data_IF_768736701086
#
_entry.id   IF_768736701086
#
_cell.length_a   1.000
_cell.length_b   1.000
_cell.length_c   1.000
_cell.angle_alpha   90.00
_cell.angle_beta   90.00
_cell.angle_gamma   90.00
#
_symmetry.space_group_name_H-M   'P 1'
#
loop_
_entity.id
_entity.type
_entity.pdbx_description
1 polymer ?
#
# COMPACT_ATOMS: atom_id res chain seq x y z
N UNK A 1 -15.01 -35.07 -37.15
CA UNK A 1 -14.58 -36.47 -36.07
C UNK A 1 -15.47 -36.94 -34.99
N UNK A 2 -15.80 -37.91 -34.75
CA UNK A 2 -16.53 -38.57 -33.79
C UNK A 2 -15.97 -38.03 -32.74
N UNK A 3 -16.92 -37.85 -31.66
CA UNK A 3 -16.86 -37.76 -30.08
C UNK A 3 -17.42 -38.43 -29.22
N UNK A 4 -16.69 -39.04 -28.27
CA UNK A 4 -17.43 -39.72 -26.91
C UNK A 4 -18.99 -38.75 -26.60
N UNK A 5 -19.29 -39.30 -25.90
CA UNK A 5 -20.64 -38.46 -25.36
C UNK A 5 -20.80 -38.96 -23.99
N UNK A 6 -20.37 -38.17 -23.04
CA UNK A 6 -20.30 -38.46 -21.90
C UNK A 6 -21.78 -37.88 -20.90
N UNK A 7 -22.00 -39.41 -20.48
CA UNK A 7 -23.46 -38.93 -19.47
C UNK A 7 -23.37 -38.23 -18.68
N UNK A 8 -24.98 -37.67 -17.89
CA UNK A 8 -25.34 -36.70 -17.20
C UNK A 8 -25.05 -37.54 -15.86
N UNK A 9 -23.90 -37.93 -15.39
CA UNK A 9 -23.16 -38.15 -14.30
C UNK A 9 -21.92 -38.03 -13.60
N UNK A 10 -22.77 -36.93 -12.52
CA UNK A 10 -21.59 -35.83 -12.33
C UNK A 10 -20.57 -36.41 -11.52
N UNK A 11 -20.67 -37.10 -10.43
CA UNK A 11 -19.29 -38.02 -10.41
C UNK A 11 -18.08 -38.70 -11.67
N UNK A 12 -18.60 -38.90 -13.35
CA UNK A 12 -18.11 -39.16 -13.86
C UNK A 12 -17.43 -38.09 -14.61
N UNK A 13 -17.95 -37.25 -14.95
CA UNK A 13 -17.77 -35.60 -15.16
C UNK A 13 -16.09 -34.99 -14.05
N UNK A 14 -17.17 -34.95 -13.21
CA UNK A 14 -16.05 -34.60 -12.31
C UNK A 14 -14.52 -35.49 -11.68
N UNK A 15 -14.74 -36.95 -12.18
CA UNK A 15 -13.37 -37.92 -12.35
C UNK A 15 -12.51 -36.83 -13.62
N UNK A 16 -13.30 -36.97 -14.72
CA UNK A 16 -12.80 -36.57 -16.46
C UNK A 16 -11.77 -35.13 -15.78
N UNK A 17 -12.55 -33.96 -15.28
CA UNK A 17 -12.40 -32.86 -15.23
C UNK A 17 -11.07 -32.86 -14.44
N UNK A 18 -11.37 -33.89 -12.85
CA UNK A 18 -10.59 -33.65 -12.30
C UNK A 18 -8.63 -34.58 -12.93
N UNK A 19 -8.68 -35.37 -13.84
CA UNK A 19 -7.66 -36.04 -14.49
C UNK A 19 -7.07 -35.15 -15.43
N UNK A 20 -8.22 -34.25 -16.13
CA UNK A 20 -7.90 -33.44 -17.39
C UNK A 20 -7.29 -31.74 -16.51
N UNK A 21 -7.28 -31.89 -15.62
CA UNK A 21 -6.89 -30.29 -14.86
C UNK A 21 -5.25 -30.67 -13.64
N UNK A 22 -5.89 -31.71 -12.83
CA UNK A 22 -4.52 -32.24 -12.01
C UNK A 22 -3.55 -33.17 -12.38
N UNK A 23 -4.02 -33.60 -13.18
CA UNK A 23 -2.84 -34.76 -13.79
C UNK A 23 -1.45 -33.94 -13.87
N UNK A 24 0.16 -34.68 -13.45
CA UNK A 24 1.09 -34.56 -13.26
C UNK A 24 1.53 -33.96 -14.82
N UNK A 25 0.48 -34.42 -15.84
CA UNK A 25 1.12 -33.94 -17.19
C UNK A 25 0.32 -32.66 -17.76
N UNK A 26 -0.93 -32.75 -17.11
CA UNK A 26 -1.62 -31.33 -17.64
C UNK A 26 -1.36 -29.95 -17.04
N UNK A 27 -0.50 -30.09 -15.47
CA UNK A 27 0.02 -29.22 -14.62
C UNK A 27 -1.25 -27.79 -15.31
N UNK A 28 -2.62 -28.43 -14.56
CA UNK A 28 -3.69 -26.67 -14.05
C UNK A 28 -3.78 -25.94 -15.45
N UNK A 29 -4.19 -26.54 -16.65
CA UNK A 29 -4.70 -25.94 -17.68
C UNK A 29 -5.70 -24.82 -17.27
N UNK A 30 -5.78 -23.22 -18.34
CA UNK A 30 -6.70 -22.43 -18.07
C UNK A 30 -7.77 -23.31 -18.60
N UNK A 31 -9.21 -22.65 -18.28
CA UNK A 31 -10.25 -23.09 -18.68
C UNK A 31 -10.41 -23.46 -20.31
N UNK A 32 -9.94 -22.11 -21.08
CA UNK A 32 -9.86 -22.37 -22.45
C UNK A 32 -9.04 -23.57 -23.16
N UNK A 33 -7.82 -23.51 -22.50
CA UNK A 33 -6.92 -24.95 -23.23
C UNK A 33 -7.72 -26.06 -22.65
N UNK A 34 -8.12 -26.04 -21.01
CA UNK A 34 -8.70 -27.28 -20.61
C UNK A 34 -10.00 -27.76 -21.87
N UNK A 35 -10.51 -27.05 -22.20
CA UNK A 35 -12.13 -27.32 -23.09
C UNK A 35 -11.50 -27.25 -24.05
N UNK A 36 -10.12 -27.09 -24.99
CA UNK A 36 -10.19 -27.39 -26.19
C UNK A 36 -9.57 -28.36 -26.20
N UNK A 37 -9.02 -29.35 -25.64
CA UNK A 37 -8.24 -30.79 -25.12
C UNK A 37 -9.17 -31.35 -25.03
N UNK A 38 -10.44 -31.69 -24.01
CA UNK A 38 -11.26 -32.04 -24.03
C UNK A 38 -12.05 -32.65 -24.65
N UNK A 39 -12.51 -31.55 -26.26
CA UNK A 39 -13.37 -30.77 -27.00
C UNK A 39 -13.00 -32.24 -28.03
N UNK A 40 -11.48 -32.47 -27.95
CA UNK A 40 -11.30 -33.32 -29.32
C UNK A 40 -11.67 -34.78 -28.86
N UNK A 41 -11.90 -35.27 -27.73
CA UNK A 41 -12.10 -36.24 -27.92
C UNK A 41 -13.87 -36.84 -27.25
N UNK A 42 -14.25 -35.73 -26.05
CA UNK A 42 -15.36 -35.55 -25.11
C UNK A 42 -16.20 -34.45 -25.84
N UNK A 43 -17.64 -35.00 -25.37
CA UNK A 43 -18.94 -34.00 -25.46
C UNK A 43 -19.63 -34.14 -24.75
N UNK A 44 -20.36 -33.14 -24.04
CA UNK A 44 -21.44 -32.88 -23.11
C UNK A 44 -22.25 -31.54 -23.32
N UNK A 45 -23.62 -31.77 -22.67
CA UNK A 45 -24.49 -30.70 -22.70
C UNK A 45 -23.46 -30.04 -22.10
N UNK A 46 -22.79 -28.32 -22.07
CA UNK A 46 -22.88 -27.62 -21.11
C UNK A 46 -21.36 -27.53 -20.93
N UNK A 47 -20.60 -28.71 -21.67
CA UNK A 47 -19.01 -29.17 -21.04
C UNK A 47 -18.01 -27.78 -20.81
N UNK A 48 -18.63 -26.50 -21.53
CA UNK A 48 -17.85 -25.30 -21.52
C UNK A 48 -17.97 -24.37 -20.52
N UNK A 49 -18.98 -24.47 -19.79
CA UNK A 49 -19.67 -24.01 -18.88
C UNK A 49 -18.68 -25.09 -17.37
N UNK A 50 -18.85 -26.04 -18.05
CA UNK A 50 -18.18 -26.58 -16.49
C UNK A 50 -17.63 -26.84 -16.03
N UNK A 51 -16.55 -27.19 -17.23
CA UNK A 51 -14.73 -26.61 -17.03
C UNK A 51 -14.35 -25.46 -16.99
N UNK A 52 -15.33 -24.27 -17.16
CA UNK A 52 -15.06 -23.04 -16.30
C UNK A 52 -15.34 -22.93 -14.92
N UNK A 53 -16.33 -23.81 -14.19
CA UNK A 53 -16.62 -23.89 -13.20
C UNK A 53 -15.27 -24.20 -12.25
N UNK A 54 -15.25 -25.46 -13.01
CA UNK A 54 -13.92 -26.33 -12.33
C UNK A 54 -12.76 -25.73 -12.31
N UNK A 55 -12.23 -25.44 -13.18
CA UNK A 55 -10.91 -24.35 -13.29
C UNK A 55 -11.19 -23.49 -12.37
N UNK A 56 -12.59 -22.72 -12.18
CA UNK A 56 -12.84 -21.36 -11.03
C UNK A 56 -12.61 -21.55 -9.34
N UNK A 57 -13.43 -22.92 -9.58
CA UNK A 57 -12.97 -23.44 -7.60
C UNK A 57 -11.53 -24.09 -7.62
N UNK A 58 -10.55 -24.55 -8.61
CA UNK A 58 -9.32 -24.74 -8.10
C UNK A 58 -8.86 -23.76 -7.29
N UNK A 59 -8.29 -24.36 -6.09
CA UNK A 59 -7.60 -23.42 -5.08
C UNK A 59 -5.97 -23.02 -5.88
N UNK A 60 -5.54 -24.05 -6.15
CA UNK A 60 -3.95 -24.11 -6.74
C UNK A 60 -4.03 -22.92 -7.95
N UNK A 61 -4.91 -22.85 -8.59
CA UNK A 61 -5.13 -21.61 -9.55
C UNK A 61 -5.77 -20.27 -8.91
N UNK A 62 -6.74 -20.44 -8.41
CA UNK A 62 -6.68 -19.33 -7.85
C UNK A 62 -6.06 -18.52 -6.40
N UNK A 63 -5.11 -19.37 -5.97
CA UNK A 63 -3.72 -18.60 -5.71
C UNK A 63 -2.73 -18.55 -6.10
N UNK A 64 -2.44 -19.02 -7.48
CA UNK A 64 -1.09 -18.51 -8.00
C UNK A 64 -1.54 -17.50 -9.05
N UNK A 65 -3.11 -18.05 -10.07
CA UNK A 65 -3.01 -17.39 -11.21
C UNK A 65 -3.47 -15.93 -10.81
N UNK A 66 -2.65 -14.94 -11.82
CA UNK A 66 -2.69 -13.39 -11.76
C UNK A 66 -4.08 -13.30 -12.75
N UNK A 67 -5.27 -12.43 -12.21
CA UNK A 67 -6.58 -11.71 -12.81
C UNK A 67 -5.61 -10.62 -13.16
N UNK A 68 -5.77 -10.06 -14.26
CA UNK A 68 -5.74 -9.19 -15.13
C UNK A 68 -7.03 -7.86 -14.59
N UNK A 69 -7.50 -7.76 -13.56
CA UNK A 69 -8.51 -7.21 -13.31
C UNK A 69 -7.77 -5.60 -12.88
N UNK A 70 -8.83 -4.81 -12.99
CA UNK A 70 -8.46 -3.36 -11.88
C UNK A 70 -8.60 -3.67 -10.80
N UNK A 71 -8.04 -3.00 -10.43
CA UNK A 71 -7.44 -2.61 -8.72
C UNK A 71 -9.10 -2.28 -7.76
N UNK A 72 -9.57 -3.68 -6.54
CA UNK A 72 -10.14 -3.03 -6.11
C UNK A 72 -10.16 -2.21 -5.04
N UNK A 73 -11.71 -1.32 -4.89
CA UNK A 73 -12.06 -0.41 -3.63
C UNK A 73 -11.16 1.21 -4.27
N UNK A 74 -12.60 1.93 -4.35
CA UNK A 74 -12.61 3.37 -4.78
C UNK A 74 -11.32 4.05 -3.59
N UNK A 75 -11.24 4.90 -4.39
CA UNK A 75 -9.94 6.10 -3.64
C UNK A 75 -11.01 6.46 -2.20
N UNK A 76 -10.67 6.35 -1.14
CA UNK A 76 -11.27 7.35 -0.41
C UNK A 76 -10.55 8.61 -0.13
N UNK A 77 -11.17 9.50 -0.15
CA UNK A 77 -10.19 10.82 -0.17
C UNK A 77 -10.63 11.45 1.37
N UNK A 78 -9.24 11.49 1.87
CA UNK A 78 -9.28 12.14 3.07
C UNK A 78 -10.18 13.86 3.24
N UNK A 79 -10.64 14.22 4.68
CA UNK A 79 -11.01 15.44 4.91
C UNK A 79 -10.08 16.18 4.89
N UNK A 80 -10.93 17.66 4.52
CA UNK A 80 -10.09 18.67 4.03
C UNK A 80 -10.11 19.57 5.33
N UNK A 81 -8.97 19.83 6.17
CA UNK A 81 -8.57 20.50 7.11
C UNK A 81 -9.44 21.51 7.31
N UNK A 82 -9.76 22.31 8.90
CA UNK A 82 -10.90 23.35 8.43
C UNK A 82 -9.51 24.81 8.86
N UNK A 83 -8.80 24.38 9.43
CA UNK A 83 -7.67 25.58 9.71
C UNK A 83 -5.90 24.84 9.53
N UNK A 84 -5.10 25.49 9.55
CA UNK A 84 -3.84 25.28 8.86
C UNK A 84 -3.13 24.23 10.00
N UNK A 85 -2.40 23.52 9.86
CA UNK A 85 -1.39 22.99 10.96
C UNK A 85 -2.33 21.86 12.41
N UNK A 86 -4.01 21.60 11.85
CA UNK A 86 -4.22 20.88 12.43
C UNK A 86 -4.42 19.01 11.66
N UNK A 87 -4.17 18.70 10.18
CA UNK A 87 -3.61 17.83 9.78
C UNK A 87 -2.23 18.04 8.93
N UNK A 88 -1.22 17.07 9.09
CA UNK A 88 -0.14 17.44 8.74
C UNK A 88 0.21 15.88 7.69
N UNK A 89 0.80 15.89 6.61
CA UNK A 89 1.51 14.65 6.00
C UNK A 89 2.77 14.60 6.11
N UNK A 90 3.41 13.45 6.68
CA UNK A 90 4.87 13.05 7.05
C UNK A 90 5.62 11.98 6.08
N UNK A 91 6.44 12.08 5.80
CA UNK A 91 6.86 11.12 4.67
C UNK A 91 8.64 11.15 4.97
N UNK A 92 9.18 9.71 4.54
CA UNK A 92 10.76 9.75 4.99
C UNK A 92 11.44 10.52 3.35
N UNK A 93 11.91 10.49 2.97
CA UNK A 93 12.99 10.21 1.67
C UNK A 93 14.33 9.47 2.34
N UNK A 94 14.87 8.41 2.10
CA UNK A 94 15.53 7.85 2.64
C UNK A 94 16.69 6.99 1.49
N UNK A 95 17.93 7.01 1.92
CA UNK A 95 18.94 5.84 1.08
C UNK A 95 19.48 7.15 0.19
N UNK A 96 19.38 8.30 1.10
CA UNK A 96 20.23 9.32 1.04
C UNK A 96 22.10 9.35 1.08
N UNK A 97 23.03 9.71 0.30
CA UNK A 97 24.10 9.91 0.34
C UNK A 97 24.54 10.35 2.18
N UNK A 98 25.34 9.96 3.00
CA UNK A 98 25.74 10.48 3.98
C UNK A 98 26.40 11.77 4.20
N UNK A 99 25.78 12.89 4.54
CA UNK A 99 26.44 14.25 4.94
C UNK A 99 27.12 14.16 6.04
N UNK A 100 27.60 15.36 6.15
CA UNK A 100 29.32 15.10 7.05
C UNK A 100 28.94 15.43 8.30
N UNK A 101 27.48 15.58 8.75
CA UNK A 101 27.15 15.17 10.05
C UNK A 101 26.22 14.03 10.38
N UNK A 102 26.67 13.14 9.52
CA UNK A 102 25.84 11.88 9.53
C UNK A 102 24.37 11.61 9.42
N UNK A 103 23.78 12.14 8.64
CA UNK A 103 22.30 12.53 8.39
C UNK A 103 22.42 11.52 7.03
N UNK A 104 21.05 10.21 6.92
CA UNK A 104 21.29 9.53 5.18
C UNK A 104 19.26 9.73 5.03
N UNK A 105 18.69 10.55 5.57
CA UNK A 105 17.56 10.21 5.32
C UNK A 105 17.03 11.76 5.51
N UNK A 106 15.90 12.27 5.20
CA UNK A 106 15.16 13.87 4.81
C UNK A 106 13.50 13.22 5.73
N UNK A 107 13.29 13.65 7.17
CA UNK A 107 11.57 13.64 7.25
C UNK A 107 11.24 15.01 6.85
N UNK A 108 10.17 14.70 5.83
CA UNK A 108 9.31 15.63 5.62
C UNK A 108 8.04 15.47 6.13
N UNK A 109 7.90 16.94 6.36
CA UNK A 109 6.28 17.15 7.18
C UNK A 109 5.74 18.60 6.31
N UNK A 110 4.64 18.59 5.95
CA UNK A 110 4.21 19.42 5.21
C UNK A 110 2.50 19.51 5.56
N UNK A 111 2.08 20.78 5.97
CA UNK A 111 1.05 20.80 6.28
C UNK A 111 0.06 20.56 5.03
N UNK A 112 -1.36 19.67 5.17
CA UNK A 112 -2.18 19.81 4.38
C UNK A 112 -2.94 20.96 3.05
N UNK A 113 -3.04 21.91 4.75
CA UNK A 113 -3.85 22.74 3.83
C UNK A 113 -3.55 23.94 3.16
N UNK A 114 -1.80 24.34 3.56
CA UNK A 114 -1.03 25.42 3.11
C UNK A 114 -0.25 25.14 2.35
N UNK A 115 0.32 23.69 2.46
CA UNK A 115 1.65 22.88 1.55
C UNK A 115 2.42 23.98 2.22
N UNK A 116 2.61 24.55 3.06
CA UNK A 116 3.51 24.55 4.17
C UNK A 116 4.67 23.27 4.45
N UNK A 117 5.71 22.99 4.32
CA UNK A 117 6.76 21.88 4.55
C UNK A 117 7.89 22.43 5.60
N UNK A 118 8.76 21.50 6.15
CA UNK A 118 9.19 21.05 7.07
C UNK A 118 10.44 20.27 6.49
N UNK A 119 11.78 20.71 6.18
CA UNK A 119 12.46 19.31 5.76
C UNK A 119 14.01 19.14 6.75
N UNK A 120 13.41 17.92 7.62
CA UNK A 120 14.51 17.70 8.81
C UNK A 120 15.20 16.62 8.53
N UNK A 121 16.70 16.82 8.86
CA UNK A 121 17.77 16.19 8.51
C UNK A 121 17.40 15.35 9.36
N UNK A 122 17.52 13.55 9.07
CA UNK A 122 17.54 12.55 10.07
C UNK A 122 19.06 11.33 9.33
N UNK A 123 19.06 10.49 10.50
CA UNK A 123 19.53 9.14 10.68
C UNK A 123 18.57 8.42 10.77
N UNK A 124 18.60 7.11 9.90
CA UNK A 124 17.68 5.78 9.93
C UNK A 124 18.03 5.14 10.50
N UNK A 125 18.67 5.10 12.22
CA UNK A 125 19.11 4.41 12.98
C UNK A 125 18.87 5.35 14.41
N UNK A 126 18.14 6.77 14.09
CA UNK A 126 17.52 7.59 15.21
C UNK A 126 16.75 6.64 16.15
N UNK A 127 16.89 6.56 17.23
CA UNK A 127 16.13 5.77 18.47
C UNK A 127 14.68 6.92 18.07
N UNK A 128 13.71 6.24 18.97
CA UNK A 128 12.34 6.68 18.88
C UNK A 128 12.57 8.23 19.86
N UNK A 129 12.61 8.26 20.68
CA UNK A 129 12.76 9.45 21.55
C UNK A 129 13.77 10.50 20.90
N UNK A 130 14.46 10.08 20.12
CA UNK A 130 15.59 10.86 19.04
C UNK A 130 14.62 12.03 18.22
N UNK A 131 13.88 10.91 18.10
CA UNK A 131 12.84 10.97 16.24
C UNK A 131 12.16 11.83 17.15
N UNK A 132 10.97 11.87 18.57
CA UNK A 132 9.61 12.47 18.95
C UNK A 132 10.43 14.04 19.46
N UNK A 133 11.78 14.11 20.23
CA UNK A 133 12.47 15.50 20.50
C UNK A 133 12.31 16.51 19.42
N UNK A 134 12.92 15.77 18.02
CA UNK A 134 13.36 16.25 16.91
C UNK A 134 12.21 17.17 16.17
N UNK A 135 11.02 16.13 16.58
CA UNK A 135 9.58 16.85 15.97
C UNK A 135 9.04 17.45 17.05
N UNK A 136 9.02 17.89 18.31
CA UNK A 136 8.46 18.36 19.64
C UNK A 136 9.78 19.75 18.79
N UNK A 137 11.13 20.07 18.53
CA UNK A 137 12.04 21.17 18.43
C UNK A 137 11.42 21.58 17.09
N UNK A 138 11.25 21.15 16.04
CA UNK A 138 11.03 21.85 15.03
C UNK A 138 9.72 21.73 14.81
N UNK A 139 8.94 21.02 14.64
CA UNK A 139 6.98 21.37 14.59
C UNK A 139 6.22 21.81 15.94
N UNK A 140 5.98 21.12 16.79
CA UNK A 140 5.32 21.18 17.66
C UNK A 140 5.24 22.58 18.24
N UNK A 141 7.00 23.49 18.86
CA UNK A 141 7.27 24.76 19.05
C UNK A 141 7.17 25.53 18.30
N UNK A 142 6.92 25.15 16.64
CA UNK A 142 6.63 26.54 15.65
C UNK A 142 5.21 26.39 15.59
N UNK A 143 4.41 25.26 15.26
CA UNK A 143 2.90 25.26 15.06
C UNK A 143 1.50 24.52 16.38
N UNK A 144 2.46 24.47 16.92
CA UNK A 144 1.52 23.28 18.07
C UNK A 144 1.37 21.67 17.85
N UNK A 145 0.60 20.97 18.35
CA UNK A 145 0.34 19.79 18.11
C UNK A 145 -0.63 19.76 17.33
N UNK A 146 -0.29 18.59 15.82
CA UNK A 146 -1.19 18.61 14.96
C UNK A 146 -2.46 17.91 15.56
N UNK A 147 -4.06 17.83 14.82
CA UNK A 147 -4.94 16.64 15.37
C UNK A 147 -5.06 15.46 14.47
N UNK A 148 -4.22 15.39 13.62
CA UNK A 148 -4.46 14.19 12.69
C UNK A 148 -2.97 13.86 11.81
N UNK A 149 -2.43 12.43 11.55
CA UNK A 149 -1.09 13.11 10.86
C UNK A 149 -1.11 11.92 9.88
N UNK A 150 -0.86 12.15 8.56
CA UNK A 150 -1.06 11.46 7.60
C UNK A 150 0.41 10.82 7.14
N UNK A 151 0.91 9.57 7.26
CA UNK A 151 2.11 8.99 6.79
C UNK A 151 2.04 7.21 6.05
N UNK A 152 2.50 7.43 5.31
CA UNK A 152 3.20 6.19 4.08
C UNK A 152 3.48 4.97 4.96
N UNK A 153 2.93 3.59 4.52
CA UNK A 153 3.29 2.38 5.38
C UNK A 153 4.37 2.24 5.24
N UNK A 154 5.64 3.27 5.84
CA UNK A 154 7.24 2.63 6.08
C UNK A 154 7.24 1.59 7.64
N UNK A 155 7.62 1.09 7.47
CA UNK A 155 7.47 -0.16 8.67
C UNK A 155 8.02 1.10 10.08
N UNK A 156 9.01 2.00 10.05
CA UNK A 156 8.57 3.36 11.01
C UNK A 156 7.58 3.87 10.83
N UNK A 157 6.47 3.80 10.46
CA UNK A 157 5.17 4.65 10.71
C UNK A 157 4.41 3.63 11.30
N UNK A 158 4.62 2.42 11.71
CA UNK A 158 3.77 1.20 12.55
C UNK A 158 4.76 0.76 12.99
N UNK A 159 5.71 1.14 13.46
CA UNK A 159 6.69 0.89 14.51
C UNK A 159 5.94 1.09 16.35
N UNK A 160 6.40 0.64 17.31
CA UNK A 160 5.73 1.54 18.56
C UNK A 160 6.02 2.98 19.13
N UNK A 161 6.90 3.72 18.36
CA UNK A 161 6.97 5.11 18.02
C UNK A 161 5.49 5.66 18.04
N UNK A 162 4.41 5.07 17.46
CA UNK A 162 3.51 5.95 16.94
C UNK A 162 2.60 5.84 17.90
N UNK A 163 2.52 4.40 18.38
CA UNK A 163 1.41 3.88 19.85
C UNK A 163 1.85 4.86 20.64
N UNK A 164 2.78 5.26 21.18
CA UNK A 164 3.38 5.82 22.13
C UNK A 164 3.15 7.54 22.33
N UNK A 165 3.22 7.93 20.94
CA UNK A 165 2.84 9.26 20.81
C UNK A 165 1.63 9.75 20.17
N UNK A 166 0.61 8.47 19.79
CA UNK A 166 -0.69 8.84 19.78
C UNK A 166 -1.46 8.51 21.49
N UNK A 167 -0.90 7.65 22.15
CA UNK A 167 -1.03 7.61 23.13
C UNK A 167 -0.85 9.23 24.15
N UNK A 168 0.14 9.52 24.04
CA UNK A 168 0.33 10.74 24.61
C UNK A 168 -0.04 11.98 24.20
N UNK A 169 -0.66 12.09 23.28
CA UNK A 169 -1.25 13.65 22.60
C UNK A 169 -2.22 12.99 21.78
N UNK A 170 -2.96 12.12 21.54
CA UNK A 170 -4.56 12.09 21.03
C UNK A 170 -4.46 11.92 19.61
N UNK A 171 -3.69 12.13 18.89
CA UNK A 171 -3.51 12.11 17.33
C UNK A 171 -4.18 10.85 16.27
N UNK A 172 -4.57 11.07 15.18
CA UNK A 172 -4.98 9.45 14.68
C UNK A 172 -3.99 9.51 13.39
N UNK A 173 -3.85 8.65 12.88
CA UNK A 173 -2.92 8.15 11.43
C UNK A 173 -3.29 7.81 10.00
N UNK A 174 -2.94 8.24 9.08
CA UNK A 174 -3.97 7.75 7.50
C UNK A 174 -2.10 7.48 6.99
N UNK A 175 -2.51 6.52 5.12
CA UNK A 175 -1.26 6.69 4.83
C UNK A 175 -1.05 6.74 3.09
N UNK A 176 0.18 7.16 2.55
CA UNK A 176 0.04 7.34 1.36
C UNK A 176 1.96 6.42 0.59
N UNK A 177 2.48 7.50 -0.67
CA UNK A 177 3.17 6.46 -1.02
C UNK A 177 4.65 7.81 -1.39
N UNK A 178 5.84 7.07 -1.45
CA UNK A 178 7.08 8.43 -1.92
C UNK A 178 7.99 8.23 -2.89
N UNK A 179 8.83 9.28 -3.12
CA UNK A 179 9.99 9.64 -4.47
C UNK A 179 11.04 10.70 -4.08
N UNK A 180 12.07 10.72 -4.54
CA UNK A 180 13.36 11.02 -4.67
C UNK A 180 14.18 11.72 -5.04
N UNK A 181 14.90 12.61 -4.35
CA UNK A 181 16.25 13.81 -4.55
C UNK A 181 17.36 13.48 -3.63
N UNK A 182 18.71 13.63 -4.29
CA UNK A 182 20.03 13.95 -3.73
C UNK A 182 20.66 15.64 -2.68
N UNK A 183 20.85 15.75 -2.02
CA UNK A 183 21.25 16.96 -0.73
C UNK A 183 22.00 16.29 0.06
N UNK A 184 22.48 17.99 0.38
CA UNK A 184 23.68 17.83 1.47
C UNK A 184 22.82 19.05 2.66
N UNK A 185 22.98 18.73 4.29
CA UNK A 185 22.59 19.34 5.22
C UNK A 185 22.14 20.84 5.17
N UNK A 186 23.18 21.85 4.83
CA UNK A 186 23.42 23.11 4.75
C UNK A 186 22.53 23.43 3.68
N UNK A 187 22.22 22.80 2.46
CA UNK A 187 21.17 23.12 1.11
C UNK A 187 19.48 22.96 1.91
N UNK A 188 19.20 21.87 2.59
CA UNK A 188 17.80 21.61 3.14
C UNK A 188 17.25 22.64 3.80
N UNK A 189 18.10 23.74 4.36
CA UNK A 189 17.40 25.12 5.15
C UNK A 189 17.11 25.76 3.71
N UNK A 190 18.02 25.80 2.78
CA UNK A 190 17.36 26.72 1.53
C UNK A 190 16.97 26.02 0.55
N UNK A 191 16.41 24.75 0.87
CA UNK A 191 15.66 23.99 -0.44
C UNK A 191 14.19 23.94 0.17
N UNK A 192 14.08 24.24 1.87
CA UNK A 192 12.67 24.63 2.49
C UNK A 192 12.44 25.84 2.18
N UNK A 193 13.09 26.94 2.00
CA UNK A 193 13.04 28.33 2.01
C UNK A 193 12.66 28.62 0.38
N UNK A 194 13.47 27.99 -0.37
CA UNK A 194 12.89 28.15 -1.97
C UNK A 194 11.60 27.50 -1.66
N UNK A 195 11.28 26.41 -1.51
CA UNK A 195 9.87 25.41 -1.85
C UNK A 195 8.58 25.94 -1.20
N UNK A 196 9.14 26.58 0.48
CA UNK A 196 7.47 27.27 0.81
C UNK A 196 7.66 28.51 0.41
N UNK A 197 8.71 29.59 -0.61
CA UNK A 197 8.51 30.61 -1.38
C UNK A 197 8.18 30.61 -2.97
N UNK A 198 8.16 29.35 -3.51
CA UNK A 198 7.60 29.14 -4.62
C UNK A 198 6.19 29.41 -4.81
N UNK A 199 5.66 29.61 -5.74
CA UNK A 199 4.23 29.04 -6.33
C UNK A 199 3.73 27.86 -6.42
N UNK A 200 2.94 27.04 -5.73
CA UNK A 200 2.30 26.11 -6.10
C UNK A 200 1.25 25.85 -6.61
N UNK A 201 1.33 24.91 -7.63
CA UNK A 201 0.06 24.72 -8.55
C UNK A 201 -0.89 24.45 -7.97
N UNK A 202 -1.15 23.67 -7.38
CA UNK A 202 -2.43 23.03 -6.44
C UNK A 202 -3.34 24.81 -5.23
N UNK A 203 -2.33 25.41 -4.85
CA UNK A 203 -2.71 26.63 -4.17
C UNK A 203 -2.56 27.66 -4.67
N UNK A 204 -2.16 27.82 -6.13
CA UNK A 204 -2.12 29.43 -6.98
C UNK A 204 -1.21 30.07 -6.23
N UNK A 205 -0.80 30.18 -4.97
CA UNK A 205 0.15 31.16 -4.15
C UNK A 205 1.60 30.08 -3.67
N UNK A 206 2.57 30.95 -2.68
CA UNK A 206 3.12 30.20 -2.38
C UNK A 206 2.86 29.91 -0.88
N UNK A 207 3.58 28.46 -0.87
CA UNK A 207 2.93 28.10 0.79
C UNK A 207 3.19 29.39 2.02
N UNK A 208 4.47 29.80 2.12
CA UNK A 208 4.57 31.16 2.94
C UNK A 208 3.73 31.70 2.89
N UNK A 209 2.69 32.32 1.29
CA UNK A 209 2.06 33.70 1.49
C UNK A 209 0.61 32.73 2.11
N UNK A 210 0.16 31.39 1.23
CA UNK A 210 -0.88 31.21 2.36
C UNK A 210 -0.80 30.59 4.18
N UNK A 211 0.32 30.71 4.31
CA UNK A 211 0.29 30.46 5.93
C UNK A 211 0.34 31.29 6.71
N UNK A 212 1.36 32.69 6.13
CA UNK A 212 0.96 33.93 6.77
C UNK A 212 0.60 35.30 6.36
N UNK A 213 -0.31 34.92 5.23
CA UNK A 213 -1.44 36.01 4.46
C UNK A 213 -0.36 37.13 3.71
N UNK A 214 1.16 36.82 4.27
CA UNK A 214 1.98 37.81 3.20
C UNK A 214 2.82 36.91 2.55
N UNK A 215 3.26 38.09 1.47
CA UNK A 215 4.46 37.46 0.58
C UNK A 215 6.02 37.38 1.84
N UNK A 216 6.99 36.29 1.73
CA UNK A 216 7.74 36.84 2.30
C UNK A 216 9.00 37.60 1.58
N UNK A 217 9.70 38.25 2.59
CA UNK A 217 10.67 39.41 2.35
C UNK A 217 11.89 38.85 1.50
N UNK A 218 12.42 38.86 0.49
CA UNK A 218 13.18 38.46 0.41
C UNK A 218 14.06 38.94 -1.05
N UNK A 219 15.85 38.97 -0.91
CA UNK A 219 16.38 39.96 -1.42
C UNK A 219 16.05 40.43 -3.45
N UNK A 220 15.33 39.55 -3.25
CA UNK A 220 15.02 39.85 -5.04
C UNK A 220 14.00 40.83 -5.14
N UNK A 221 12.98 40.78 -4.20
CA UNK A 221 11.76 40.87 -4.17
C UNK A 221 11.07 42.06 -2.58
N UNK A 222 11.45 43.14 -2.87
CA UNK A 222 11.35 44.27 -1.81
C UNK A 222 10.33 44.89 -2.54
N UNK A 223 9.33 44.76 -3.18
CA UNK A 223 8.30 45.18 -3.61
C UNK A 223 7.33 45.59 -3.31
N UNK A 224 7.30 45.84 -1.81
CA UNK A 224 6.07 45.46 -0.59
C UNK A 224 6.44 46.56 0.63
N UNK A 225 7.62 47.15 0.57
CA UNK A 225 8.19 48.11 1.40
C UNK A 225 7.29 49.63 1.47
N UNK A 226 6.34 49.81 1.14
CA UNK A 226 4.73 50.35 1.52
C UNK A 226 3.97 49.39 2.44
N UNK A 227 4.21 50.06 3.77
CA UNK A 227 3.67 49.30 4.73
C UNK A 227 2.03 49.68 4.94
N UNK A 228 1.66 48.92 4.07
CA UNK A 228 0.33 48.94 4.40
C UNK A 228 0.19 48.09 5.38
N UNK A 229 0.02 48.87 6.52
CA UNK A 229 -0.01 48.69 7.74
C UNK A 229 -1.65 47.68 7.79
N UNK A 230 -1.82 46.70 7.33
CA UNK A 230 -3.09 46.30 7.40
C UNK A 230 -3.12 45.97 8.85
N UNK A 231 -4.53 46.80 9.24
CA UNK A 231 -4.65 46.79 10.57
C UNK A 231 -5.30 45.34 11.33
N UNK A 232 -5.04 44.63 12.27
CA UNK A 232 -5.24 43.71 12.63
C UNK A 232 -6.75 43.02 12.54
N UNK A 233 -7.70 43.32 12.05
CA UNK A 233 -8.93 43.00 11.79
C UNK A 233 -8.45 42.59 10.05
N UNK A 234 -7.96 43.38 9.28
CA UNK A 234 -7.84 43.12 7.91
C UNK A 234 -7.13 41.97 7.56
N UNK A 235 -6.40 41.43 8.61
CA UNK A 235 -5.07 40.39 8.22
C UNK A 235 -5.79 39.07 8.73
N UNK A 236 -6.82 39.41 9.70
CA UNK A 236 -7.91 38.10 9.75
C UNK A 236 -8.48 37.82 8.60
N UNK A 237 -9.34 38.87 8.03
CA UNK A 237 -10.15 38.87 7.03
C UNK A 237 -9.32 37.73 5.42
N UNK A 238 -8.00 38.77 5.35
CA UNK A 238 -7.37 38.05 4.03
C UNK A 238 -7.18 36.56 4.60
N UNK A 239 -6.83 35.91 5.53
CA UNK A 239 -6.44 35.07 6.06
C UNK A 239 -7.40 34.19 6.14
N UNK A 240 -8.89 34.59 6.66
CA UNK A 240 -9.68 33.82 5.95
C UNK A 240 -10.04 33.59 4.82
N UNK A 241 -10.49 34.28 4.07
CA UNK A 241 -10.50 34.50 2.39
C UNK A 241 -9.37 33.31 1.84
N UNK A 242 -8.24 33.51 2.02
CA UNK A 242 -7.09 32.71 1.61
C UNK A 242 -7.42 30.78 2.04
N UNK A 243 -7.63 30.90 3.40
CA UNK A 243 -8.26 29.51 3.51
C UNK A 243 -9.46 29.06 2.97
N UNK A 244 -10.55 29.98 2.81
CA UNK A 244 -11.80 29.37 2.19
C UNK A 244 -10.99 28.68 0.45
N UNK A 245 -10.17 29.95 0.07
CA UNK A 245 -9.91 29.64 -1.39
C UNK A 245 -9.33 28.19 -1.08
N UNK A 246 -8.47 28.18 -0.53
CA UNK A 246 -7.14 26.56 -0.13
C UNK A 246 -8.56 25.61 -0.02
N UNK A 247 -9.05 25.58 0.74
CA UNK A 247 -10.68 24.96 0.70
C UNK A 247 -10.79 24.39 -0.41
N UNK A 248 -11.68 25.28 -1.36
CA UNK A 248 -12.11 24.73 -2.39
C UNK A 248 -10.84 24.40 -3.28
N UNK A 249 -10.01 24.54 -3.41
CA UNK A 249 -8.88 24.06 -4.29
C UNK A 249 -8.48 22.63 -4.27
N UNK A 250 -8.59 22.62 -3.07
CA UNK A 250 -8.18 20.95 -2.31
C UNK A 250 -9.45 20.30 -2.33
N UNK A 251 -10.69 20.81 -2.65
CA UNK A 251 -12.07 19.94 -2.86
C UNK A 251 -11.92 19.42 -4.67
N UNK A 252 -11.82 20.72 -5.24
CA UNK A 252 -11.54 20.44 -6.60
C UNK A 252 -9.91 19.25 -7.06
N UNK A 253 -8.86 19.64 -6.49
CA UNK A 253 -7.56 18.65 -6.60
C UNK A 253 -8.45 17.18 -6.22
N UNK A 254 -9.21 17.04 -5.17
CA UNK A 254 -9.27 16.00 -4.53
C UNK A 254 -10.41 15.35 -5.69
N UNK A 255 -11.22 15.74 -6.17
CA UNK A 255 -12.41 15.12 -6.96
C UNK A 255 -11.61 15.00 -7.81
N UNK A 256 -10.48 15.60 -8.63
CA UNK A 256 -10.17 15.22 -9.74
C UNK A 256 -9.28 14.40 -9.80
N UNK A 257 -8.19 13.87 -8.69
CA UNK A 257 -7.72 12.83 -8.21
C UNK A 257 -9.05 11.58 -7.97
N UNK A 258 -9.56 11.83 -7.23
CA UNK A 258 -10.73 10.55 -6.89
C UNK A 258 -11.17 9.90 -9.01
N UNK A 259 -11.75 10.89 -9.27
CA UNK A 259 -12.19 10.64 -11.10
C UNK A 259 -11.14 9.60 -11.58
N UNK A 260 -10.10 9.99 -11.77
CA UNK A 260 -8.54 9.79 -12.44
C UNK A 260 -8.42 8.33 -11.85
N UNK A 261 -8.01 7.72 -10.64
CA UNK A 261 -7.85 6.97 -9.70
C UNK A 261 -9.17 5.79 -9.99
N UNK A 262 -10.46 6.10 -9.83
CA UNK A 262 -11.61 5.58 -9.96
C UNK A 262 -12.22 5.16 -11.61
N UNK A 263 -11.53 5.63 -12.24
CA UNK A 263 -11.46 4.59 -14.05
C UNK A 263 -10.66 3.70 -13.53
N UNK A 264 -10.20 3.67 -13.47
CA UNK A 264 -9.20 2.52 -13.55
C UNK A 264 -9.04 1.41 -12.04
N UNK A 265 -10.27 1.29 -11.31
CA UNK A 265 -10.49 1.20 -9.98
C UNK A 265 -11.83 0.33 -10.29
N UNK A 266 -12.45 -0.44 -9.39
CA UNK A 266 -13.65 -0.89 -9.61
C UNK A 266 -13.88 -1.11 -7.63
N UNK A 267 -15.46 -0.88 -8.03
CA UNK A 267 -16.10 -0.98 -6.56
C UNK A 267 -16.58 -2.98 -6.51
N UNK A 268 -15.55 -3.30 -5.21
CA UNK A 268 -15.80 -4.89 -4.65
C UNK A 268 -16.15 -4.31 -3.39
N UNK A 269 -17.65 -5.12 -2.57
CA UNK A 269 -17.73 -5.05 -1.49
C UNK A 269 -17.83 -6.80 -1.24
N UNK A 270 -17.34 -6.90 0.18
CA UNK A 270 -17.47 -8.09 1.14
C UNK A 270 -18.50 -8.41 1.98
N UNK A 271 -19.23 -9.54 2.59
CA UNK A 271 -19.93 -9.37 3.78
C UNK A 271 -18.83 -9.87 5.02
N UNK A 272 -19.24 -10.05 6.05
CA UNK A 272 -18.82 -10.75 7.09
C UNK A 272 -19.49 -12.43 7.27
N UNK A 273 -18.61 -13.39 7.04
CA UNK A 273 -18.32 -14.51 6.69
C UNK A 273 -18.20 -15.08 5.25
N UNK A 274 -18.12 -14.12 4.37
CA UNK A 274 -16.89 -14.44 2.94
C UNK A 274 -15.87 -14.89 3.61
N UNK A 275 -15.06 -15.80 2.44
CA UNK A 275 -13.68 -16.16 2.24
C UNK A 275 -13.54 -15.43 1.72
N UNK A 276 -11.94 -15.04 1.65
CA UNK A 276 -10.88 -14.22 0.38
C UNK A 276 -10.25 -15.18 0.81
N UNK A 277 -9.22 -14.70 -0.33
CA UNK A 277 -7.71 -14.67 -0.06
C UNK A 277 -7.00 -13.59 0.27
N UNK A 278 -5.98 -13.48 1.34
CA UNK A 278 -4.61 -12.25 1.07
C UNK A 278 -3.58 -12.30 0.07
N UNK A 279 -3.74 -11.02 -0.63
CA UNK A 279 -2.38 -10.83 -1.85
C UNK A 279 -1.52 -10.71 -0.95
N UNK A 280 -0.06 -11.01 -0.90
CA UNK A 280 1.00 -11.13 -0.96
C UNK A 280 2.85 -10.72 -1.86
N UNK A 281 2.83 -9.76 -1.23
CA UNK A 281 4.13 -9.19 -1.88
C UNK A 281 5.13 -9.74 -2.37
N UNK A 282 5.99 -10.81 -2.86
CA UNK A 282 6.87 -11.27 -2.62
C UNK A 282 8.41 -10.49 -2.14
N UNK A 283 8.24 -9.29 -2.13
CA UNK A 283 9.25 -8.57 -1.48
C UNK A 283 8.84 -7.93 0.08
N UNK A 284 7.46 -8.01 0.66
CA UNK A 284 7.61 -7.94 1.75
C UNK A 284 6.89 -9.24 2.51
N UNK A 285 6.50 -10.08 1.64
CA UNK A 285 5.66 -11.30 2.12
C UNK A 285 6.98 -12.34 3.04
N UNK A 286 7.87 -12.55 2.75
CA UNK A 286 8.87 -13.23 2.89
C UNK A 286 9.35 -13.15 4.38
N UNK A 287 9.36 -12.04 5.18
CA UNK A 287 9.28 -11.73 6.72
C UNK A 287 8.39 -11.93 7.60
N UNK A 288 7.08 -11.31 7.33
CA UNK A 288 5.80 -11.08 7.65
C UNK A 288 4.71 -12.19 7.58
N UNK A 289 4.81 -13.86 6.74
CA UNK A 289 3.77 -14.51 6.59
C UNK A 289 4.83 -15.93 6.23
N UNK A 290 6.22 -15.76 6.61
CA UNK A 290 6.76 -17.00 6.52
C UNK A 290 6.88 -17.03 5.23
N UNK A 291 6.55 -16.68 4.11
CA UNK A 291 6.63 -17.02 2.66
C UNK A 291 8.04 -16.81 2.12
N UNK A 292 8.80 -17.93 2.10
CA UNK A 292 9.98 -17.51 1.23
C UNK A 292 10.11 -17.72 -0.42
N UNK A 293 10.68 -17.71 -1.17
CA UNK A 293 10.97 -17.98 -2.45
C UNK A 293 10.34 -16.88 -3.20
N UNK A 294 10.76 -16.98 -4.53
CA UNK A 294 9.99 -16.43 -5.80
C UNK A 294 9.40 -17.02 -6.45
N UNK A 295 8.97 -18.41 -6.51
CA UNK A 295 8.13 -19.56 -6.47
C UNK A 295 6.50 -19.45 -5.90
N UNK A 296 6.44 -18.99 -4.70
CA UNK A 296 5.76 -19.09 -3.89
C UNK A 296 4.24 -18.33 -4.33
N UNK A 297 3.02 -18.85 -3.77
CA UNK A 297 1.88 -18.79 -4.37
C UNK A 297 1.51 -17.10 -4.08
N UNK A 298 1.14 -16.06 -4.50
CA UNK A 298 0.91 -14.71 -4.61
C UNK A 298 -0.06 -14.08 -3.95
N UNK A 299 -1.30 -15.27 -3.55
CA UNK A 299 -2.37 -15.23 -1.75
C UNK A 299 -2.61 -16.36 -1.30
N UNK A 300 -2.94 -15.68 -0.24
CA UNK A 300 -2.77 -17.07 1.40
C UNK A 300 -4.53 -16.75 1.48
N UNK A 301 -4.46 -18.36 1.71
CA UNK A 301 -5.76 -18.07 2.86
C UNK A 301 -6.70 -19.36 2.13
N UNK A 302 -7.93 -19.70 2.09
CA UNK A 302 -8.92 -18.53 1.91
C UNK A 302 -8.67 -18.24 4.24
N UNK A 303 -9.38 -16.78 4.19
CA UNK A 303 -9.50 -16.17 5.26
C UNK A 303 -10.86 -16.03 5.45
N UNK A 304 -11.92 -16.25 6.57
CA UNK A 304 -12.78 -15.48 6.84
C UNK A 304 -12.72 -13.70 7.08
N UNK A 305 -14.00 -13.08 6.55
CA UNK A 305 -14.01 -11.85 7.00
C UNK A 305 -14.69 -12.26 8.49
N UNK A 306 -14.49 -11.24 9.53
CA UNK A 306 -14.93 -11.22 10.78
C UNK A 306 -15.62 -10.23 10.42
N UNK A 307 -15.38 -8.73 10.15
CA UNK A 307 -16.40 -7.33 10.51
C UNK A 307 -15.77 -6.74 9.29
N UNK A 308 -16.61 -5.09 8.71
CA UNK A 308 -16.39 -4.19 8.21
C UNK A 308 -15.85 -2.81 8.98
N UNK A 309 -14.85 -2.95 8.94
CA UNK A 309 -13.76 -1.69 9.78
C UNK A 309 -13.71 -0.85 9.14
N UNK A 310 -13.96 -0.40 7.89
CA UNK A 310 -14.24 0.94 7.24
C UNK A 310 -14.98 0.41 5.81
N UNK A 311 -15.19 1.67 4.93
CA UNK A 311 -15.86 1.22 3.16
C UNK A 311 -14.62 0.45 2.24
N UNK A 312 -13.43 0.32 2.81
CA UNK A 312 -12.58 -0.49 1.96
C UNK A 312 -11.87 -1.26 2.80
N UNK A 313 -11.80 -1.43 4.29
CA UNK A 313 -10.51 -1.90 5.13
C UNK A 313 -11.81 -3.15 5.49
N UNK A 314 -11.25 -4.58 5.86
CA UNK A 314 -12.36 -5.38 6.40
C UNK A 314 -11.44 -6.04 7.07
N UNK A 315 -11.27 -6.56 8.92
CA UNK A 315 -10.42 -7.28 9.65
C UNK A 315 -10.89 -8.89 8.60
N UNK A 316 -9.73 -9.89 9.00
CA UNK A 316 -9.71 -11.40 8.45
C UNK A 316 -9.52 -11.81 9.64
N UNK A 317 -9.88 -13.73 10.05
CA UNK A 317 -9.43 -14.25 10.56
C UNK A 317 -8.48 -15.02 10.36
N UNK A 318 -7.00 -14.36 11.25
CA UNK A 318 -5.99 -14.78 11.14
C UNK A 318 -5.50 -15.97 11.83
N UNK A 319 -4.88 -17.36 11.60
CA UNK A 319 -4.31 -18.32 12.39
C UNK A 319 -3.60 -17.75 13.86
N UNK A 320 -3.63 -18.32 14.34
CA UNK A 320 -2.66 -17.88 16.09
C UNK A 320 -0.93 -17.24 15.35
N UNK A 321 -0.79 -18.84 14.40
CA UNK A 321 0.72 -18.26 13.70
C UNK A 321 0.92 -16.83 12.94
N UNK A 322 -0.06 -16.27 12.62
CA UNK A 322 0.14 -15.03 12.26
C UNK A 322 0.30 -13.83 12.90
N UNK A 323 -0.12 -14.18 14.26
CA UNK A 323 -0.43 -13.04 15.35
C UNK A 323 0.12 -11.63 15.42
N UNK A 324 1.38 -11.96 14.70
CA UNK A 324 2.20 -10.49 14.61
C UNK A 324 1.97 -9.53 13.36
N UNK A 325 0.88 -10.03 12.45
CA UNK A 325 0.61 -9.69 11.21
C UNK A 325 -0.74 -8.89 11.96
N UNK A 326 -1.26 -7.63 11.83
CA UNK A 326 -2.26 -6.89 11.73
C UNK A 326 -3.42 -7.40 10.80
N UNK A 327 -4.46 -7.66 11.59
CA UNK A 327 -5.55 -8.60 10.71
C UNK A 327 -6.80 -7.42 9.85
N UNK A 328 -6.41 -6.30 9.93
CA UNK A 328 -7.38 -5.67 8.78
C UNK A 328 -6.31 -4.70 7.65
N UNK A 329 -7.22 -5.50 6.66
CA UNK A 329 -6.38 -5.52 5.21
C UNK A 329 -7.31 -4.31 4.19
N UNK A 330 -6.52 -4.18 3.95
CA UNK A 330 -6.98 -3.16 2.53
C UNK A 330 -8.01 -3.76 1.52
N UNK A 331 -9.16 -3.77 0.91
CA UNK A 331 -10.04 -4.24 -0.08
C UNK A 331 -9.15 -4.96 -1.76
N UNK A 332 -8.01 -3.87 -2.10
CA UNK A 332 -7.60 -4.08 -2.91
C UNK A 332 -6.37 -5.25 -2.63
N UNK A 333 -6.12 -5.38 -1.31
CA UNK A 333 -5.21 -6.87 -1.13
C UNK A 333 -6.53 -8.17 -0.81
N UNK A 334 -7.46 -8.07 -1.30
CA UNK A 334 -8.28 -9.46 -0.60
C UNK A 334 -9.10 -9.83 -1.92
N UNK A 335 -9.35 -11.07 -2.69
CA UNK A 335 -9.58 -11.72 -3.80
C UNK A 335 -10.72 -12.76 -3.37
N UNK A 336 -11.95 -12.64 -3.56
CA UNK A 336 -12.97 -13.50 -3.22
C UNK A 336 -12.40 -14.60 -3.48
N UNK A 337 -13.25 -15.84 -2.59
CA UNK A 337 -12.45 -17.15 -2.54
C UNK A 337 -13.71 -17.91 -3.09
N UNK A 338 -13.98 -18.52 -4.76
CA UNK A 338 -14.72 -19.66 -4.99
C UNK A 338 -14.59 -20.91 -4.01
N UNK A 339 -15.46 -21.18 -3.34
CA UNK A 339 -15.95 -22.39 -2.53
C UNK A 339 -16.01 -23.73 -3.57
N UNK A 340 -15.00 -24.62 -3.13
CA UNK A 340 -15.11 -26.09 -3.49
C UNK A 340 -15.82 -27.04 -2.33
N UNK A 341 -16.86 -27.70 -2.38
CA UNK A 341 -17.39 -28.17 -0.88
C UNK A 341 -16.19 -29.81 -0.64
N UNK A 342 -15.76 -30.16 -1.83
CA UNK A 342 -15.03 -31.71 -1.60
C UNK A 342 -13.56 -30.59 -1.05
N UNK A 343 -13.38 -29.74 -0.75
CA UNK A 343 -11.38 -29.06 -0.11
C UNK A 343 -11.14 -28.56 1.19
N UNK A 344 -11.04 -29.92 2.13
CA UNK A 344 -10.64 -29.62 3.25
C UNK A 344 -9.44 -29.07 2.73
N UNK A 345 -9.85 -27.65 3.68
CA UNK A 345 -7.82 -27.12 3.38
C UNK A 345 -7.02 -27.71 4.25
N UNK A 346 -6.04 -28.47 3.85
CA UNK A 346 -4.87 -28.34 4.43
C UNK A 346 -3.77 -27.45 4.37
N UNK A 347 -3.37 -26.46 5.44
CA UNK A 347 -2.82 -25.48 4.62
C UNK A 347 -1.11 -26.21 4.73
N UNK A 348 -0.66 -26.08 3.64
CA UNK A 348 1.03 -26.73 3.72
C UNK A 348 1.37 -25.62 4.99
N UNK A 349 1.20 -25.43 5.67
CA UNK A 349 1.86 -24.94 6.64
C UNK A 349 2.69 -25.62 7.74
N UNK A 350 2.50 -27.36 8.04
CA UNK A 350 3.21 -27.88 8.45
C UNK A 350 5.22 -28.01 8.01
N UNK A 351 5.35 -27.64 7.02
CA UNK A 351 6.55 -27.73 6.80
C UNK A 351 7.69 -26.29 7.49
N UNK A 352 7.00 -25.16 8.10
CA UNK A 352 7.74 -24.14 8.83
C UNK A 352 7.96 -24.71 10.63
N UNK A 353 9.12 -24.64 11.06
CA UNK A 353 9.95 -24.96 12.08
C UNK A 353 9.20 -23.10 12.90
N UNK A 354 9.34 -23.36 13.85
CA UNK A 354 8.72 -22.12 14.82
C UNK A 354 10.22 -20.92 14.71
N UNK A 355 11.13 -21.70 14.24
CA UNK A 355 12.52 -20.62 14.30
C UNK A 355 12.55 -20.34 12.55
N UNK A 356 11.32 -20.27 11.60
CA UNK A 356 11.61 -20.05 10.49
C UNK A 356 12.07 -20.84 9.23
N UNK A 357 12.67 -22.02 10.15
CA UNK A 357 13.85 -22.97 9.08
C UNK A 357 13.23 -23.83 8.44
N UNK A 358 13.52 -24.02 6.88
CA UNK A 358 13.50 -24.73 6.47
C UNK A 358 14.33 -25.75 5.68
N UNK A 359 14.18 -27.18 5.32
CA UNK A 359 15.33 -27.31 5.40
C UNK A 359 14.98 -28.11 3.41
N UNK A 360 15.70 -27.36 3.03
CA UNK A 360 15.65 -27.32 1.45
C UNK A 360 16.50 -28.74 0.85
N UNK A 361 15.96 -30.34 0.59
CA UNK A 361 17.04 -31.17 -0.11
C UNK A 361 16.24 -31.50 -1.66
N UNK A 362 17.52 -31.60 -2.33
CA UNK A 362 16.70 -31.50 -3.74
C UNK A 362 16.48 -32.84 -3.71
N UNK A 363 15.12 -33.50 -4.41
CA UNK A 363 14.92 -34.54 -4.78
C UNK A 363 15.60 -35.21 -5.62
N UNK A 364 16.30 -34.73 -6.45
CA UNK A 364 17.43 -35.65 -6.96
C UNK A 364 18.43 -34.40 -7.64
N UNK A 365 19.88 -35.06 -7.25
CA UNK A 365 20.88 -33.86 -7.87
C UNK A 365 21.02 -34.57 -9.44
N UNK A 366 20.66 -34.08 -10.51
CA UNK A 366 20.81 -34.72 -11.83
C UNK A 366 22.48 -34.58 -12.24
N UNK A 367 23.02 -33.53 -12.23
CA UNK A 367 24.13 -32.90 -12.57
C UNK A 367 25.20 -32.37 -11.34
N UNK A 368 26.77 -32.43 -11.62
CA UNK A 368 27.33 -32.08 -10.69
C UNK A 368 28.45 -30.90 -11.73
N UNK A 369 29.04 -29.91 -11.66
CA UNK A 369 30.01 -29.23 -12.50
C UNK A 369 30.67 -28.30 -11.18
N UNK A 370 32.30 -28.56 -11.39
CA UNK A 370 32.94 -27.91 -10.98
C UNK A 370 33.32 -26.41 -11.39
N UNK A 371 33.02 -25.25 -11.08
CA UNK A 371 33.53 -24.31 -11.78
C UNK A 371 34.70 -24.08 -11.14
N UNK A 372 35.92 -23.55 -11.60
CA UNK A 372 36.94 -23.18 -11.25
C UNK A 372 36.85 -21.41 -11.53
N UNK A 373 36.99 -20.45 -10.64
CA UNK A 373 36.50 -19.42 -10.45
C UNK A 373 38.08 -19.04 -10.83
N UNK A 374 37.91 -17.73 -11.79
CA UNK A 374 39.25 -16.97 -11.89
C UNK A 374 39.86 -16.13 -10.41
N UNK A 375 40.89 -16.41 -9.77
CA UNK A 375 41.35 -15.80 -9.01
C UNK A 375 41.19 -14.39 -9.57
N UNK A 376 41.29 -13.53 -9.04
CA UNK A 376 42.09 -12.11 -9.39
C UNK A 376 43.57 -12.00 -8.36
N UNK A 377 44.24 -11.98 -9.20
CA UNK A 377 45.59 -11.13 -9.34
C UNK A 377 45.59 -9.83 -9.12
#
# INVERSE_FOLDING_TARGET
GTRLCVPNDASLREALLTEAHSSPFSVHPCSTKMYHDLKKHFWWSGMKRDVATFVSRCLICQQVKIKHQRASGLLQPLDIPVWKWEEISMDFVTRLPRTQRRHDAIWVVVDRLTKSAHFLPICKDYSVSKLVETFQQEIVRLHGIPLAIVSDRDLRFASCFWKGLQKAWGTKLKSVLPFILRQTDDSICLVEFTYNNSCHASIKCAPFEMLYGRKCRAPICWDQVEERVIEGPEMIEVTNEKVAIAKEKLKEDRTRQKSYVDKHRRSIEFQPGDRVFLKVSPARGVRHFGIKGKLSPRFIGPFEILDRVGEVSYRLALPPRLSNVHNVFHVSLLRGYKYHPLLVISYPLDQIHADLSYVEEPEAILDRQDRVMRNKT
#
